data_IF_716124583668
#
_entry.id   IF_716124583668
#
_cell.length_a   1.000
_cell.length_b   1.000
_cell.length_c   1.000
_cell.angle_alpha   90.00
_cell.angle_beta   90.00
_cell.angle_gamma   90.00
#
_symmetry.space_group_name_H-M   'P 1'
#
loop_
_entity.id
_entity.type
_entity.pdbx_description
1 polymer ?
#
# COMPACT_ATOMS: atom_id res chain seq x y z
N UNK A 1 -11.99 10.49 20.29
CA UNK A 1 -12.25 10.97 18.39
C UNK A 1 -12.22 9.77 17.87
N UNK A 2 -12.82 9.32 17.08
CA UNK A 2 -12.30 7.80 16.31
C UNK A 2 -11.78 8.49 15.07
N UNK A 3 -10.40 7.75 15.00
CA UNK A 3 -9.42 8.15 13.90
C UNK A 3 -9.67 6.76 13.28
N UNK A 4 -10.54 7.15 12.28
CA UNK A 4 -11.11 6.41 10.78
C UNK A 4 -9.86 6.79 10.02
N UNK A 5 -9.81 5.66 8.95
CA UNK A 5 -8.41 5.91 7.99
C UNK A 5 -9.05 5.44 6.98
N UNK A 6 -9.08 6.17 5.63
CA UNK A 6 -9.93 5.77 4.57
C UNK A 6 -8.71 5.68 3.60
N UNK A 7 -8.75 4.26 2.83
CA UNK A 7 -7.45 3.56 2.78
C UNK A 7 -7.53 2.24 2.15
N UNK A 8 -5.84 1.47 2.17
CA UNK A 8 -5.63 0.09 1.96
C UNK A 8 -5.16 -0.14 3.55
N UNK A 9 -5.28 0.22 4.72
CA UNK A 9 -5.11 -0.11 5.72
C UNK A 9 -3.48 -0.37 5.71
N UNK A 10 -2.31 0.43 5.49
CA UNK A 10 -0.92 -0.33 5.56
C UNK A 10 -0.33 0.75 6.37
N UNK A 11 0.98 0.50 6.81
CA UNK A 11 1.63 1.38 7.35
C UNK A 11 2.94 1.97 6.63
N UNK A 12 3.00 2.64 5.59
CA UNK A 12 4.56 2.80 5.02
C UNK A 12 5.45 3.74 5.70
N UNK A 13 6.51 2.97 5.34
CA UNK A 13 7.94 3.65 5.64
C UNK A 13 8.97 3.87 4.33
N UNK A 14 9.98 4.26 4.60
CA UNK A 14 10.95 4.84 3.38
C UNK A 14 12.52 3.82 4.44
N UNK A 15 13.04 3.00 3.31
CA UNK A 15 14.12 2.25 3.22
C UNK A 15 14.73 2.70 1.69
N UNK A 16 15.83 4.09 1.90
CA UNK A 16 16.68 4.13 0.95
C UNK A 16 15.56 5.18 0.16
N UNK A 17 15.63 4.54 -1.49
CA UNK A 17 14.88 5.59 -2.63
C UNK A 17 13.42 4.72 -2.37
N UNK A 18 12.98 3.54 -1.65
CA UNK A 18 12.24 2.36 -1.86
C UNK A 18 11.37 3.28 -0.99
N UNK A 19 9.50 2.67 -1.24
CA UNK A 19 8.74 2.90 0.28
C UNK A 19 8.45 1.37 0.35
N UNK A 20 8.53 0.90 1.81
CA UNK A 20 8.33 -0.41 2.19
C UNK A 20 7.12 -0.20 3.27
N UNK A 21 6.49 -1.58 3.38
CA UNK A 21 5.68 -1.60 4.24
C UNK A 21 5.91 -2.40 5.35
N UNK A 22 5.81 -1.08 6.18
CA UNK A 22 6.26 -1.61 7.24
C UNK A 22 5.79 -1.92 8.47
N UNK A 23 3.86 -2.15 8.40
CA UNK A 23 3.39 -2.99 8.89
C UNK A 23 1.48 -3.11 7.85
N UNK A 24 0.91 -3.95 8.38
CA UNK A 24 -0.17 -3.81 7.96
C UNK A 24 -0.80 -3.58 9.53
N UNK A 25 -2.27 -2.91 8.94
CA UNK A 25 -3.49 -2.37 9.78
C UNK A 25 -4.36 -3.68 10.08
N UNK A 26 -4.10 -4.43 11.57
CA UNK A 26 -5.39 -5.76 11.17
C UNK A 26 -6.83 -4.49 11.06
N UNK A 27 -7.39 -5.68 10.21
CA UNK A 27 -9.12 -5.59 9.71
C UNK A 27 -8.88 -4.66 8.85
N UNK A 28 -7.93 -3.80 8.42
CA UNK A 28 -7.64 -2.99 7.04
C UNK A 28 -8.08 -4.20 5.87
N UNK A 29 -8.28 -3.70 4.83
CA UNK A 29 -8.31 -4.02 3.52
C UNK A 29 -7.13 -4.81 2.74
N UNK A 30 -5.73 -4.50 3.49
CA UNK A 30 -4.69 -4.94 2.83
C UNK A 30 -4.00 -6.42 3.57
N UNK A 31 -5.12 -6.33 5.13
CA UNK A 31 -4.84 -7.47 5.86
C UNK A 31 -5.83 -8.72 5.22
N UNK A 32 -7.17 -8.14 4.81
CA UNK A 32 -8.42 -8.72 4.60
C UNK A 32 -7.80 -9.41 2.92
N UNK A 33 -6.99 -8.82 2.45
CA UNK A 33 -6.53 -9.55 1.32
C UNK A 33 -4.89 -10.47 1.31
N UNK A 34 -4.56 -10.13 2.06
CA UNK A 34 -3.42 -11.09 2.72
C UNK A 34 -2.66 -11.41 1.35
N UNK A 35 -2.23 -10.57 0.47
CA UNK A 35 -1.31 -10.77 -0.75
C UNK A 35 -0.20 -9.92 -0.43
N UNK A 36 -0.33 -7.96 0.55
CA UNK A 36 0.57 -7.78 1.01
C UNK A 36 1.10 -8.05 2.14
N UNK A 37 2.40 -8.08 2.21
CA UNK A 37 3.30 -8.25 3.69
C UNK A 37 4.22 -7.40 4.28
N UNK A 38 4.29 -7.49 5.32
CA UNK A 38 5.11 -6.29 6.02
C UNK A 38 6.64 -6.59 5.41
N UNK A 39 7.87 -5.67 4.70
CA UNK A 39 8.79 -6.00 4.14
C UNK A 39 8.87 -5.79 2.78
N UNK A 40 7.71 -5.33 2.14
CA UNK A 40 7.62 -5.67 0.31
C UNK A 40 7.73 -4.28 0.16
N UNK A 41 8.69 -4.15 -0.51
CA UNK A 41 8.93 -2.37 -1.35
C UNK A 41 8.03 -2.12 -2.82
N UNK A 42 7.40 -1.00 -2.48
CA UNK A 42 6.21 -0.53 -3.63
C UNK A 42 7.42 0.46 -4.73
N UNK A 43 7.08 -0.38 -5.97
CA UNK A 43 7.81 0.13 -7.02
C UNK A 43 6.59 1.40 -7.61
N UNK A 44 5.97 1.41 -7.52
CA UNK A 44 4.72 2.22 -8.65
C UNK A 44 3.19 1.87 -7.92
N UNK A 45 2.52 2.74 -8.29
CA UNK A 45 1.30 2.89 -7.55
C UNK A 45 0.09 3.55 -8.87
N UNK A 46 -1.08 2.37 -9.08
CA UNK A 46 -1.72 2.75 -10.30
C UNK A 46 -3.29 2.79 -9.45
N UNK A 47 -4.24 3.99 -10.14
CA UNK A 47 -5.33 4.38 -9.58
C UNK A 47 -6.66 3.27 -10.21
N UNK A 48 -7.67 2.83 -9.43
CA UNK A 48 -8.43 1.73 -10.54
C UNK A 48 -8.04 0.87 -10.93
N UNK A 49 -8.83 0.17 -11.82
CA UNK A 49 -8.56 -1.01 -13.29
C UNK A 49 -8.60 -0.41 -14.12
N UNK A 50 -8.04 0.47 -14.62
CA UNK A 50 -7.14 0.81 -15.80
C UNK A 50 -6.17 2.13 -15.61
N UNK A 51 -5.86 2.48 -14.54
CA UNK A 51 -4.71 3.29 -14.08
C UNK A 51 -3.55 2.87 -14.97
N UNK A 52 -2.56 4.12 -15.55
CA UNK A 52 -1.78 3.98 -15.39
C UNK A 52 -0.70 3.90 -13.93
N UNK A 53 0.05 3.03 -14.05
CA UNK A 53 1.04 2.60 -12.47
C UNK A 53 2.00 3.58 -12.63
N UNK A 54 1.90 4.37 -11.78
CA UNK A 54 3.04 5.70 -11.83
C UNK A 54 4.11 5.25 -10.88
N UNK A 55 5.51 5.28 -11.32
CA UNK A 55 6.64 5.05 -10.39
C UNK A 55 6.90 6.00 -9.42
N UNK A 56 6.91 5.19 -8.65
CA UNK A 56 7.27 6.08 -6.71
C UNK A 56 8.72 6.06 -6.47
N UNK A 57 9.52 5.37 -7.03
CA UNK A 57 10.54 5.29 -6.63
C UNK A 57 11.39 6.49 -6.35
N UNK A 58 12.12 6.84 -5.54
CA UNK A 58 12.73 8.07 -4.73
C UNK A 58 11.49 9.55 -4.78
N UNK A 59 10.24 8.82 -4.35
CA UNK A 59 9.08 9.95 -4.21
C UNK A 59 9.18 10.13 -2.22
N UNK A 60 8.84 10.57 -1.63
CA UNK A 60 7.75 11.21 -0.46
C UNK A 60 7.62 10.24 -0.22
N UNK A 61 7.42 9.17 1.11
CA UNK A 61 6.34 8.76 1.62
C UNK A 61 4.88 9.05 1.37
N UNK A 62 4.83 10.50 2.10
CA UNK A 62 3.80 11.33 2.37
C UNK A 62 3.23 11.44 0.80
N UNK A 63 3.50 11.60 -0.09
CA UNK A 63 2.82 11.71 -1.74
C UNK A 63 2.58 10.18 -2.01
N UNK A 64 3.46 8.99 -1.88
CA UNK A 64 2.66 7.97 -2.41
C UNK A 64 1.73 7.02 -1.14
N UNK A 65 2.06 7.84 -0.04
CA UNK A 65 0.32 7.99 1.03
C UNK A 65 -0.78 8.40 0.51
N UNK A 66 -0.72 9.71 -0.02
CA UNK A 66 -1.75 10.39 -0.98
C UNK A 66 -2.34 9.71 -1.95
N UNK A 67 -1.58 8.71 -3.07
CA UNK A 67 -1.81 8.39 -4.20
C UNK A 67 -2.44 7.13 -3.61
N UNK A 68 -2.13 6.13 -2.45
CA UNK A 68 -2.49 5.14 -1.84
C UNK A 68 -3.95 4.77 -1.23
N UNK A 69 -3.97 6.62 -0.61
CA UNK A 69 -5.32 6.88 -0.16
C UNK A 69 -6.00 7.15 -0.80
N UNK A 70 -7.28 7.07 -0.72
CA UNK A 70 -8.84 7.82 -1.40
C UNK A 70 -9.78 6.99 -1.17
N UNK A 71 -10.98 7.35 -1.57
CA UNK A 71 -12.62 6.95 -1.25
C UNK A 71 -12.67 5.33 -1.04
N UNK A 72 -12.88 5.22 -0.56
CA UNK A 72 -13.37 3.84 -0.16
C UNK A 72 -14.31 3.59 -1.70
N UNK A 73 -14.34 2.40 -1.63
CA UNK A 73 -14.90 1.42 -2.61
C UNK A 73 -14.08 1.64 -3.93
N UNK A 74 -13.27 2.32 -3.85
CA UNK A 74 -12.11 2.47 -5.16
C UNK A 74 -10.92 1.09 -5.17
N UNK A 75 -10.67 1.08 -6.30
CA UNK A 75 -9.33 0.20 -6.59
C UNK A 75 -8.26 0.93 -6.82
N UNK A 76 -7.00 0.52 -6.05
CA UNK A 76 -5.64 0.67 -6.09
C UNK A 76 -4.81 -0.31 -6.42
N UNK A 77 -3.64 -0.14 -7.34
CA UNK A 77 -2.84 -1.01 -7.98
C UNK A 77 -1.37 -0.59 -6.85
N UNK A 78 -0.80 -1.22 -6.52
CA UNK A 78 0.55 -1.88 -5.97
C UNK A 78 1.29 -2.17 -6.80
N UNK A 79 2.45 -1.95 -7.36
CA UNK A 79 3.34 -3.03 -7.84
C UNK A 79 4.14 -3.16 -6.37
N UNK A 80 4.39 -4.19 -5.99
CA UNK A 80 5.56 -4.47 -4.70
C UNK A 80 6.33 -5.44 -5.52
N UNK A 81 7.33 -5.19 -4.98
CA UNK A 81 8.97 -6.49 -5.13
C UNK A 81 8.65 -6.82 -3.49
N UNK A 82 8.87 -7.85 -3.45
CA UNK A 82 8.99 -9.30 -2.49
C UNK A 82 10.44 -8.38 -1.86
N UNK A 83 10.87 -8.66 -0.13
CA UNK A 83 11.77 -8.77 0.34
C UNK A 83 12.60 -9.47 -0.05
N UNK A 84 12.22 -10.95 -0.27
CA UNK A 84 13.34 -11.68 -0.75
C UNK A 84 13.67 -11.49 -2.75
N UNK A 85 13.01 -11.32 -3.16
CA UNK A 85 13.18 -10.51 -4.57
C UNK A 85 14.59 -9.56 -4.82
N UNK A 86 15.07 -10.17 -5.91
CA UNK A 86 16.63 -9.32 -6.21
C UNK A 86 15.60 -7.88 -6.45
N UNK A 87 16.69 -6.54 -6.80
CA UNK A 87 16.20 -5.35 -7.53
C UNK A 87 15.66 -5.12 -8.89
N UNK A 88 16.26 -7.03 -9.33
CA UNK A 88 15.10 -7.00 -10.94
C UNK A 88 14.26 -8.00 -10.56
N UNK A 89 13.95 -8.55 -9.33
CA UNK A 89 13.35 -10.16 -9.36
C UNK A 89 11.90 -9.82 -10.09
N UNK A 90 10.53 -10.86 -10.35
CA UNK A 90 9.03 -9.94 -10.25
C UNK A 90 8.87 -9.35 -9.42
N UNK A 91 8.30 -8.24 -9.95
CA UNK A 91 7.38 -7.14 -9.27
C UNK A 91 5.94 -8.44 -9.51
N UNK A 92 5.03 -7.58 -8.03
CA UNK A 92 3.71 -8.62 -8.22
C UNK A 92 2.65 -7.48 -8.07
N UNK A 93 1.82 -6.98 -8.97
CA UNK A 93 0.94 -6.30 -9.23
C UNK A 93 -0.28 -6.73 -8.19
N UNK A 94 -0.61 -6.20 -7.57
CA UNK A 94 -2.07 -6.00 -6.22
C UNK A 94 -2.61 -4.85 -5.81
N UNK A 95 -4.12 -5.66 -6.66
CA UNK A 95 -5.06 -4.53 -6.46
C UNK A 95 -5.91 -4.60 -5.47
N UNK A 96 -5.82 -3.38 -4.54
CA UNK A 96 -6.47 -3.57 -3.23
C UNK A 96 -7.61 -3.01 -3.43
N UNK A 97 -9.14 -3.04 -2.81
CA UNK A 97 -10.39 -2.35 -2.91
C UNK A 97 -10.36 -1.59 -1.45
N UNK A 98 -9.97 -0.31 -1.77
CA UNK A 98 -9.72 0.89 -0.68
C UNK A 98 -11.32 1.05 0.17
N UNK A 99 -10.77 0.69 1.49
CA UNK A 99 -12.50 0.46 2.13
C UNK A 99 -11.99 1.86 3.43
N UNK A 100 -13.20 1.75 4.57
CA UNK A 100 -12.91 2.51 5.91
C UNK A 100 -11.97 1.74 6.83
N UNK A 101 -10.94 1.24 7.21
CA UNK A 101 -10.65 1.03 8.21
C UNK A 101 -10.80 1.71 9.59
N UNK A 102 -11.35 0.99 10.68
CA UNK A 102 -11.64 1.38 12.05
C UNK A 102 -10.45 0.94 12.42
N UNK A 103 -9.53 1.86 13.15
CA UNK A 103 -8.51 1.79 14.37
C UNK A 103 -9.55 1.34 15.30
N UNK A 104 -9.94 0.40 15.45
CA UNK A 104 -10.22 -0.83 16.47
C UNK A 104 -9.13 -1.87 17.21
N UNK A 105 -8.41 -1.98 18.32
CA UNK A 105 -7.45 -2.38 18.64
C UNK A 105 -5.90 -1.86 18.60
N UNK A 106 -5.78 -0.87 19.09
CA UNK A 106 -4.72 -1.31 20.31
C UNK A 106 -4.56 -0.09 21.65
N UNK A 107 -5.36 -0.94 22.34
CA UNK A 107 -5.61 -0.71 23.48
C UNK A 107 -5.07 -1.87 24.50
#
# INVERSE_FOLDING_TARGET
MKLSLEGIGALLGRENEYTLISSIVPGGPAEQDGRLRAGDRITAVGQGHDGKLVDVIGWRVDDVVDLIRGPKDTVVRLEVLPEDASVSGPTQIIDIVRNEVKLEEQA
#
